data_IF_102379922543
#
_entry.id   IF_102379922543
#
_cell.length_a   1.000
_cell.length_b   1.000
_cell.length_c   1.000
_cell.angle_alpha   90.00
_cell.angle_beta   90.00
_cell.angle_gamma   90.00
#
_symmetry.space_group_name_H-M   'P 1'
#
loop_
_entity.id
_entity.type
_entity.pdbx_description
1 polymer ?
#
# COMPACT_ATOMS: atom_id res chain seq x y z
N UNK A 1 20.12 -60.95 45.89
CA UNK A 1 19.14 -59.78 45.49
C UNK A 1 19.37 -59.44 44.19
N UNK A 2 18.55 -59.54 43.84
CA UNK A 2 17.76 -58.97 42.27
C UNK A 2 17.43 -57.35 42.58
N UNK A 3 17.88 -56.05 42.33
CA UNK A 3 17.86 -54.91 42.29
C UNK A 3 16.82 -54.64 40.97
N UNK A 4 15.49 -54.58 40.85
CA UNK A 4 14.29 -54.06 39.74
C UNK A 4 15.23 -52.73 39.14
N UNK A 5 14.90 -52.57 38.01
CA UNK A 5 15.41 -50.55 37.48
C UNK A 5 14.15 -50.27 37.84
N UNK A 6 14.30 -49.32 38.39
CA UNK A 6 13.58 -48.13 38.37
C UNK A 6 13.11 -47.68 37.05
N UNK A 7 11.63 -48.00 36.27
CA UNK A 7 11.54 -47.31 35.65
C UNK A 7 11.09 -45.72 35.36
N UNK A 8 12.23 -45.00 34.73
CA UNK A 8 12.14 -43.56 34.81
C UNK A 8 10.70 -43.45 34.19
N UNK A 9 10.32 -42.21 34.60
CA UNK A 9 8.90 -41.45 34.64
C UNK A 9 9.67 -40.53 33.32
N UNK A 10 9.29 -40.72 32.14
CA UNK A 10 9.67 -40.09 31.07
C UNK A 10 8.85 -39.12 30.71
N UNK A 11 9.03 -38.04 30.24
CA UNK A 11 8.57 -36.41 30.31
C UNK A 11 7.60 -36.03 29.90
N UNK A 12 6.26 -36.39 30.01
CA UNK A 12 5.00 -35.56 30.12
C UNK A 12 4.74 -34.01 30.75
N UNK A 13 6.15 -33.90 31.87
CA UNK A 13 5.96 -32.52 31.96
C UNK A 13 6.80 -31.86 30.63
N UNK A 14 7.70 -31.95 30.47
CA UNK A 14 8.95 -31.64 29.39
C UNK A 14 8.12 -31.48 28.22
N UNK A 15 7.05 -32.69 27.98
CA UNK A 15 6.06 -32.64 26.64
C UNK A 15 5.21 -31.53 26.93
N UNK A 16 4.22 -31.23 27.78
CA UNK A 16 3.71 -30.28 28.65
C UNK A 16 4.75 -29.01 28.29
N UNK A 17 5.32 -28.65 28.80
CA UNK A 17 6.18 -27.68 28.92
C UNK A 17 6.65 -27.16 27.49
N UNK A 18 7.13 -27.72 26.53
CA UNK A 18 7.21 -27.68 25.07
C UNK A 18 6.22 -27.57 24.68
N UNK A 19 5.08 -28.07 25.17
CA UNK A 19 3.84 -27.57 24.04
C UNK A 19 2.88 -26.33 24.85
N UNK A 20 3.17 -26.02 26.14
CA UNK A 20 3.38 -24.82 26.53
C UNK A 20 3.82 -23.70 26.12
N UNK A 21 5.07 -23.74 25.78
CA UNK A 21 6.20 -22.86 24.70
C UNK A 21 5.95 -22.92 23.46
N UNK A 22 4.77 -23.90 22.73
CA UNK A 22 4.07 -23.08 21.07
C UNK A 22 2.71 -22.72 21.36
N UNK A 23 3.55 -21.32 22.38
CA UNK A 23 2.73 -19.91 22.30
C UNK A 23 1.54 -19.85 20.53
N UNK A 24 0.29 -20.01 20.38
CA UNK A 24 -0.16 -20.00 19.44
C UNK A 24 0.43 -18.87 18.63
N UNK A 25 0.36 -18.74 17.71
CA UNK A 25 1.31 -17.36 16.70
C UNK A 25 -0.10 -16.53 16.93
N UNK A 26 -0.24 -15.83 18.23
CA UNK A 26 -1.11 -14.85 18.52
C UNK A 26 -0.86 -13.71 17.19
N UNK A 27 -2.07 -13.68 16.27
CA UNK A 27 -2.40 -12.81 15.40
C UNK A 27 -2.04 -11.35 16.28
N UNK A 28 -0.94 -10.03 15.28
CA UNK A 28 -0.58 -8.76 16.04
C UNK A 28 -1.71 -7.97 15.83
N UNK A 29 -2.31 -7.91 17.05
CA UNK A 29 -3.65 -7.10 17.51
C UNK A 29 -3.13 -5.49 16.73
N UNK A 30 -2.17 -5.24 16.69
CA UNK A 30 -1.62 -4.29 16.33
C UNK A 30 -1.39 -3.34 14.78
N UNK A 31 -1.06 -4.62 14.28
CA UNK A 31 -0.45 -5.01 12.51
C UNK A 31 -2.24 -4.93 12.06
N UNK A 32 -3.02 -5.68 12.56
CA UNK A 32 -4.81 -5.96 12.41
C UNK A 32 -5.28 -4.41 12.36
N UNK A 33 -5.22 -3.55 13.77
CA UNK A 33 -5.37 -2.53 13.93
C UNK A 33 -5.10 -1.40 12.74
N UNK A 34 -3.54 -1.48 12.33
CA UNK A 34 -3.10 -0.18 11.52
C UNK A 34 -3.55 -0.65 10.36
N UNK A 35 -3.81 -2.11 9.78
CA UNK A 35 -4.16 -2.64 8.49
C UNK A 35 -5.79 -1.91 8.33
N UNK A 36 -6.36 -1.69 9.37
CA UNK A 36 -7.92 -1.07 9.23
C UNK A 36 -7.72 0.55 9.43
N UNK A 37 -6.63 1.14 10.18
CA UNK A 37 -6.80 2.37 9.74
C UNK A 37 -6.08 2.64 8.14
N UNK A 38 -5.33 2.26 7.31
CA UNK A 38 -4.87 2.15 6.36
C UNK A 38 -5.97 1.68 5.38
N UNK A 39 -6.88 0.78 5.54
CA UNK A 39 -7.85 0.45 4.88
C UNK A 39 -9.30 1.73 4.93
N UNK A 40 -9.34 2.31 6.10
CA UNK A 40 -10.08 3.70 5.79
C UNK A 40 -9.41 4.79 5.53
N UNK A 41 -8.86 5.12 5.51
CA UNK A 41 -7.71 6.22 4.60
C UNK A 41 -7.56 6.17 3.06
N UNK A 42 -7.63 4.69 2.82
CA UNK A 42 -7.92 4.84 1.37
C UNK A 42 -9.25 4.84 0.92
N UNK A 43 -10.39 4.18 1.92
CA UNK A 43 -11.54 4.81 1.81
C UNK A 43 -11.92 6.05 1.96
N UNK A 44 -11.01 7.21 2.71
CA UNK A 44 -11.61 8.34 2.75
C UNK A 44 -11.49 9.01 1.30
N UNK A 45 -9.93 8.63 0.84
CA UNK A 45 -9.71 9.19 -0.73
C UNK A 45 -10.38 8.66 -1.67
N UNK A 46 -11.17 7.94 -1.44
CA UNK A 46 -12.29 7.33 -2.30
C UNK A 46 -13.74 7.85 -2.20
N UNK A 47 -14.29 8.23 -1.15
CA UNK A 47 -15.55 8.17 -0.75
C UNK A 47 -15.65 10.24 -0.23
N UNK A 48 -14.38 10.94 -0.06
CA UNK A 48 -14.09 12.02 0.58
C UNK A 48 -13.89 12.98 -1.39
N UNK A 49 -14.46 14.05 -1.41
CA UNK A 49 -14.27 14.85 -2.40
C UNK A 49 -12.80 15.57 -1.92
N UNK A 50 -11.81 15.34 -2.74
CA UNK A 50 -10.70 15.88 -2.61
C UNK A 50 -10.38 16.90 -3.77
N UNK A 51 -9.98 18.09 -3.21
CA UNK A 51 -10.27 19.34 -4.16
C UNK A 51 -9.46 19.16 -5.34
N UNK A 52 -8.50 18.84 -5.99
CA UNK A 52 -7.79 18.09 -6.48
C UNK A 52 -7.98 18.14 -8.08
N UNK A 53 -8.91 18.06 -8.50
CA UNK A 53 -9.64 18.03 -9.93
C UNK A 53 -10.88 18.87 -10.44
N UNK A 54 -11.37 19.31 -9.21
CA UNK A 54 -12.39 19.88 -9.17
C UNK A 54 -12.65 21.34 -8.45
N UNK A 55 -12.01 22.50 -8.40
CA UNK A 55 -12.69 23.49 -8.22
C UNK A 55 -14.34 23.13 -8.69
N UNK A 56 -14.76 22.89 -7.05
CA UNK A 56 -15.87 22.91 -6.59
C UNK A 56 -17.08 23.46 -7.62
N UNK A 57 -17.68 23.28 -7.81
CA UNK A 57 -18.47 24.40 -8.71
C UNK A 57 -19.29 25.31 -8.00
N UNK A 58 -18.61 24.98 -6.89
CA UNK A 58 -19.84 25.76 -5.95
C UNK A 58 -18.98 26.43 -4.96
N UNK A 59 -17.66 26.30 -4.94
CA UNK A 59 -16.36 27.10 -4.18
C UNK A 59 -16.72 26.77 -2.69
N UNK A 60 -17.24 25.49 -2.39
CA UNK A 60 -16.95 24.89 -0.75
C UNK A 60 -15.78 24.53 -0.48
N UNK A 61 -15.02 25.30 0.64
CA UNK A 61 -13.88 25.44 1.15
C UNK A 61 -14.05 24.42 2.29
N UNK A 62 -13.32 23.22 2.41
CA UNK A 62 -13.20 22.53 3.38
C UNK A 62 -12.91 23.28 4.43
N UNK A 63 -13.56 22.93 5.58
CA UNK A 63 -12.89 23.52 6.79
C UNK A 63 -11.85 22.56 7.35
N UNK A 64 -10.62 23.98 7.39
CA UNK A 64 -9.33 23.48 7.55
C UNK A 64 -8.45 21.96 8.56
N UNK A 65 -9.24 21.53 9.47
CA UNK A 65 -8.98 20.55 9.72
C UNK A 65 -8.88 19.28 9.16
N UNK A 66 -9.85 19.13 8.23
CA UNK A 66 -10.36 18.55 7.06
C UNK A 66 -9.93 18.33 6.42
N UNK A 67 -9.19 19.46 5.72
CA UNK A 67 -8.30 19.67 4.42
C UNK A 67 -6.81 19.11 5.09
N UNK A 68 -6.51 19.37 6.64
CA UNK A 68 -5.43 19.08 6.67
C UNK A 68 -5.60 17.62 6.90
N UNK A 69 -6.87 16.99 7.62
CA UNK A 69 -6.84 15.44 7.16
C UNK A 69 -6.54 14.71 5.89
N UNK A 70 -6.96 15.42 4.70
CA UNK A 70 -6.82 14.82 3.54
C UNK A 70 -5.82 15.06 3.08
N UNK A 71 -4.88 16.07 3.33
CA UNK A 71 -3.87 15.56 2.78
C UNK A 71 -2.65 15.16 3.83
N UNK A 72 -2.99 14.74 4.44
CA UNK A 72 -2.25 13.71 5.47
C UNK A 72 -2.80 12.38 5.50
N UNK A 73 -4.11 12.22 5.30
CA UNK A 73 -4.38 10.58 4.19
C UNK A 73 -4.01 10.61 2.78
N UNK A 74 -3.89 11.66 2.23
CA UNK A 74 -3.54 11.19 0.98
C UNK A 74 -2.08 10.44 0.74
N UNK A 75 -2.26 9.59 -0.02
CA UNK A 75 -1.51 8.50 -0.42
C UNK A 75 -0.89 7.93 0.85
N UNK A 76 -0.51 8.45 1.95
CA UNK A 76 -0.25 7.63 3.39
C UNK A 76 -0.64 6.55 3.74
N UNK A 77 -2.22 6.51 3.07
CA UNK A 77 -2.82 5.15 3.75
C UNK A 77 -2.47 3.30 2.77
N UNK A 78 -2.16 4.12 1.38
CA UNK A 78 -1.91 3.27 0.26
C UNK A 78 -0.20 2.58 0.74
N UNK A 79 0.46 3.73 1.22
CA UNK A 79 1.91 3.37 1.56
C UNK A 79 2.02 2.67 2.94
N UNK A 80 1.17 3.14 3.86
CA UNK A 80 1.31 1.89 5.16
C UNK A 80 0.89 0.52 4.59
N UNK A 81 -0.51 0.32 3.76
CA UNK A 81 -1.11 -0.81 3.49
C UNK A 81 0.42 -1.59 2.93
N UNK A 82 1.39 -1.19 1.90
CA UNK A 82 2.54 -1.43 1.47
C UNK A 82 3.24 -2.06 2.50
N UNK A 83 3.79 -1.16 3.53
CA UNK A 83 4.30 -1.69 4.38
C UNK A 83 4.33 -2.77 5.19
N UNK A 84 2.83 -2.78 5.80
CA UNK A 84 1.94 -3.61 6.65
C UNK A 84 2.45 -5.06 5.68
N UNK A 85 1.93 -5.61 4.15
CA UNK A 85 2.31 -5.95 3.19
C UNK A 85 3.80 -6.74 3.39
N UNK A 86 4.70 -5.99 3.69
CA UNK A 86 5.98 -6.48 3.88
C UNK A 86 6.17 -7.16 5.73
N UNK A 87 5.89 -6.61 6.56
CA UNK A 87 5.43 -6.93 7.57
C UNK A 87 4.70 -8.73 7.45
N UNK A 88 4.01 -8.66 6.99
CA UNK A 88 2.99 -9.82 6.64
C UNK A 88 4.00 -11.03 6.24
N UNK A 89 4.73 -10.67 4.80
CA UNK A 89 5.70 -11.36 4.22
C UNK A 89 6.29 -11.91 5.14
N UNK A 90 7.53 -10.80 6.11
CA UNK A 90 8.31 -11.18 6.97
C UNK A 90 7.64 -12.45 8.33
N UNK A 91 6.45 -12.23 9.06
CA UNK A 91 5.51 -12.73 9.62
C UNK A 91 5.41 -15.02 9.09
N UNK A 92 5.09 -14.48 7.68
CA UNK A 92 5.03 -16.06 7.02
C UNK A 92 6.70 -16.60 6.95
N UNK A 93 7.83 -16.21 6.71
CA UNK A 93 8.75 -16.68 6.57
C UNK A 93 9.47 -16.70 7.97
N UNK A 94 8.53 -16.92 9.18
CA UNK A 94 9.49 -16.95 10.49
C UNK A 94 9.52 -15.84 11.60
N UNK A 95 9.29 -14.54 10.69
CA UNK A 95 9.55 -13.53 12.09
C UNK A 95 10.62 -13.06 12.26
N UNK A 96 10.74 -12.63 13.77
CA UNK A 96 12.16 -12.45 14.53
C UNK A 96 12.97 -13.25 13.65
N UNK A 97 13.06 -14.93 13.51
CA UNK A 97 13.50 -16.07 13.48
C UNK A 97 13.37 -16.21 12.10
N UNK A 98 14.22 -16.19 11.17
CA UNK A 98 13.49 -16.76 9.47
C UNK A 98 13.73 -17.90 9.23
N UNK A 99 13.08 -18.71 8.45
CA UNK A 99 12.66 -20.26 8.68
C UNK A 99 14.67 -20.62 8.12
N UNK A 100 14.95 -21.76 8.03
CA UNK A 100 15.65 -22.54 6.62
C UNK A 100 15.39 -23.54 6.54
N UNK A 101 16.35 -24.16 5.43
CA UNK A 101 16.19 -25.34 4.80
C UNK A 101 14.71 -25.17 4.07
N UNK A 102 14.36 -26.77 4.52
CA UNK A 102 12.51 -27.06 3.76
C UNK A 102 11.68 -25.90 4.34
N UNK A 103 11.88 -25.68 5.22
CA UNK A 103 10.67 -24.45 6.09
C UNK A 103 10.87 -23.07 4.98
N UNK A 104 11.93 -22.99 5.11
CA UNK A 104 11.98 -21.20 3.98
C UNK A 104 11.58 -21.56 2.84
N UNK A 105 11.65 -22.97 2.00
CA UNK A 105 11.64 -23.28 0.69
C UNK A 105 10.13 -23.47 0.69
N UNK A 106 9.29 -23.89 1.40
CA UNK A 106 7.51 -23.94 1.87
C UNK A 106 6.72 -22.79 2.24
N UNK A 107 7.79 -21.72 2.74
CA UNK A 107 7.14 -20.40 3.06
C UNK A 107 7.31 -19.88 2.14
N UNK A 108 8.44 -19.53 1.07
CA UNK A 108 8.58 -19.33 0.00
C UNK A 108 7.22 -19.07 -1.10
N UNK A 109 7.06 -20.57 -1.06
CA UNK A 109 6.26 -21.42 -2.30
C UNK A 109 4.90 -20.94 -1.95
N UNK A 110 4.19 -20.71 -0.35
CA UNK A 110 3.21 -20.36 -0.03
C UNK A 110 2.98 -18.59 -0.52
N UNK A 111 4.09 -17.85 0.00
CA UNK A 111 4.47 -16.38 -0.43
C UNK A 111 3.64 -16.21 -2.02
N UNK A 112 4.64 -17.33 -3.14
CA UNK A 112 4.08 -17.45 -4.56
C UNK A 112 2.98 -17.60 -4.92
N UNK A 113 2.24 -18.89 -4.12
CA UNK A 113 1.20 -18.79 -4.35
C UNK A 113 0.21 -18.05 -3.83
N UNK A 114 0.54 -17.18 -2.80
CA UNK A 114 -0.19 -16.44 -2.34
C UNK A 114 -0.52 -14.98 -3.60
N UNK A 115 0.99 -14.78 -3.79
CA UNK A 115 0.81 -13.43 -4.95
C UNK A 115 -0.04 -14.03 -5.84
N UNK A 116 -0.15 -15.35 -7.12
CA UNK A 116 -0.66 -15.48 -7.84
C UNK A 116 -2.05 -15.48 -7.77
N UNK A 117 -2.52 -16.21 -6.49
CA UNK A 117 -3.85 -15.80 -6.02
C UNK A 117 -4.32 -14.49 -6.11
N UNK A 118 -3.72 -13.68 -5.02
CA UNK A 118 -3.60 -11.97 -5.43
C UNK A 118 -4.00 -11.46 -6.48
N UNK A 119 -3.15 -11.87 -7.61
CA UNK A 119 -2.97 -11.50 -8.48
C UNK A 119 -4.58 -11.55 -9.80
N UNK A 120 -4.44 -12.88 -9.45
CA UNK A 120 -5.79 -13.34 -9.97
C UNK A 120 -7.31 -12.77 -9.54
N UNK A 121 -7.33 -12.44 -7.83
CA UNK A 121 -8.65 -11.38 -7.51
C UNK A 121 -8.54 -9.91 -7.63
N UNK A 122 -7.16 -9.51 -8.19
CA UNK A 122 -6.69 -8.38 -8.80
C UNK A 122 -7.46 -8.23 -10.09
N UNK A 123 -7.09 -9.07 -10.66
CA UNK A 123 -7.87 -9.00 -12.27
C UNK A 123 -8.97 -9.15 -12.16
N UNK A 124 -9.93 -9.76 -11.29
CA UNK A 124 -11.10 -10.36 -11.61
C UNK A 124 -11.66 -8.96 -10.69
N UNK A 125 -10.83 -8.23 -9.80
CA UNK A 125 -11.30 -6.72 -9.26
C UNK A 125 -11.60 -5.91 -10.59
N UNK A 126 -10.84 -5.92 -10.94
CA UNK A 126 -10.36 -4.68 -12.02
C UNK A 126 -11.73 -4.98 -13.54
N UNK A 127 -11.74 -6.27 -13.74
CA UNK A 127 -12.93 -6.84 -14.66
C UNK A 127 -14.62 -5.95 -14.43
N UNK A 128 -14.30 -6.02 -12.58
CA UNK A 128 -15.64 -5.85 -12.15
C UNK A 128 -15.89 -3.93 -11.86
N UNK A 129 -14.74 -3.24 -11.32
CA UNK A 129 -14.47 -1.92 -11.42
C UNK A 129 -14.27 -1.58 -12.53
N UNK A 130 -13.63 -2.02 -13.56
CA UNK A 130 -13.42 -1.04 -15.19
C UNK A 130 -12.20 -0.23 -14.55
N UNK A 131 -11.59 -0.21 -13.50
CA UNK A 131 -10.12 0.31 -13.37
C UNK A 131 -9.29 -0.21 -12.62
N UNK A 132 -7.43 -0.31 -13.10
CA UNK A 132 -6.98 -0.86 -12.80
C UNK A 132 -6.56 -0.81 -11.35
N UNK A 133 -6.02 -1.22 -10.25
CA UNK A 133 -6.12 -1.98 -8.93
C UNK A 133 -4.58 -2.14 -8.64
N UNK A 134 -4.44 -1.83 -7.53
CA UNK A 134 -3.39 -2.10 -6.52
C UNK A 134 -3.11 -3.41 -6.05
N UNK A 135 -3.67 -3.76 -6.33
CA UNK A 135 -3.58 -5.81 -5.58
C UNK A 135 -3.20 -6.30 -6.74
N UNK A 136 -3.30 -6.17 -7.80
CA UNK A 136 -2.90 -6.65 -9.22
C UNK A 136 -0.92 -6.62 -9.22
N UNK A 137 -0.58 -4.98 -9.02
CA UNK A 137 0.86 -4.18 -8.40
C UNK A 137 1.30 -5.07 -7.62
N UNK A 138 0.55 -4.89 -6.35
CA UNK A 138 1.27 -5.35 -5.02
C UNK A 138 1.67 -7.33 -5.38
N UNK A 139 0.64 -7.81 -5.88
CA UNK A 139 0.93 -9.48 -6.01
C UNK A 139 2.37 -9.54 -6.82
N UNK A 140 2.77 -8.75 -7.64
CA UNK A 140 4.09 -8.47 -8.60
C UNK A 140 4.86 -8.29 -7.43
N UNK A 141 5.00 -7.34 -6.60
CA UNK A 141 5.52 -6.85 -5.60
C UNK A 141 6.22 -7.94 -4.66
N UNK A 142 4.79 -8.79 -4.57
CA UNK A 142 5.12 -10.08 -3.71
C UNK A 142 6.32 -10.93 -3.73
N UNK A 143 6.39 -11.40 -5.01
CA UNK A 143 6.98 -12.35 -5.52
C UNK A 143 8.44 -11.55 -5.51
N UNK A 144 8.69 -10.25 -5.85
CA UNK A 144 10.32 -9.62 -5.64
C UNK A 144 10.46 -10.01 -4.28
N UNK A 145 9.56 -9.74 -3.40
CA UNK A 145 10.03 -10.08 -1.77
C UNK A 145 10.52 -11.40 -1.54
N UNK A 146 10.29 -12.40 -2.17
CA UNK A 146 10.71 -13.75 -1.81
C UNK A 146 12.31 -14.01 -1.62
N UNK A 147 12.73 -13.71 -2.19
CA UNK A 147 14.93 -13.49 -1.87
C UNK A 147 14.64 -13.12 -1.21
N UNK A 148 14.28 -11.78 -0.75
CA UNK A 148 15.09 -10.86 0.59
C UNK A 148 13.92 -11.50 1.36
N UNK A 149 13.39 -12.48 1.88
CA UNK A 149 13.03 -13.33 2.73
C UNK A 149 13.59 -13.89 4.00
N UNK A 150 14.97 -14.30 3.82
CA UNK A 150 15.68 -14.40 4.61
C UNK A 150 16.95 -13.49 5.62
N UNK A 151 16.81 -12.28 4.99
CA UNK A 151 17.67 -11.04 5.20
C UNK A 151 17.11 -10.62 6.50
N UNK A 152 18.14 -9.77 7.27
CA UNK A 152 18.11 -9.71 8.84
C UNK A 152 17.85 -8.10 8.33
N UNK A 153 16.99 -7.94 9.71
CA UNK A 153 16.19 -6.73 9.81
C UNK A 153 17.03 -5.59 9.03
N UNK A 154 18.25 -4.97 9.66
CA UNK A 154 19.19 -4.18 9.66
C UNK A 154 19.40 -4.00 8.20
N UNK A 155 19.90 -4.92 7.00
CA UNK A 155 19.81 -5.38 5.72
C UNK A 155 18.54 -4.81 5.27
N UNK A 156 17.59 -4.93 5.34
CA UNK A 156 16.28 -4.27 5.16
C UNK A 156 16.03 -3.32 5.11
N UNK A 157 16.33 -2.38 6.46
CA UNK A 157 16.21 -1.07 6.22
C UNK A 157 17.59 -0.59 5.79
N UNK A 158 18.81 -0.92 5.55
CA UNK A 158 19.57 -0.63 4.67
C UNK A 158 19.35 -0.49 3.31
N UNK A 159 18.76 -1.78 2.91
CA UNK A 159 18.16 -1.70 1.29
C UNK A 159 17.13 -0.60 1.11
N UNK A 160 16.08 -0.43 2.19
CA UNK A 160 14.76 0.46 1.91
C UNK A 160 15.44 1.95 1.92
N UNK A 161 16.58 1.99 2.97
CA UNK A 161 17.20 3.50 3.17
C UNK A 161 17.34 4.03 1.47
N UNK A 162 18.80 3.31 0.56
CA UNK A 162 18.75 3.42 -0.35
C UNK A 162 17.93 3.11 -1.74
N UNK A 163 16.68 2.35 -1.18
CA UNK A 163 15.64 2.58 -2.39
C UNK A 163 15.00 3.88 -2.53
N UNK A 164 14.45 3.93 -0.87
CA UNK A 164 13.78 5.56 -0.63
C UNK A 164 14.59 6.51 -1.55
N UNK A 165 15.75 6.56 -1.75
CA UNK A 165 16.61 7.49 -2.45
C UNK A 165 16.52 7.46 -4.00
N UNK A 166 17.05 6.06 -4.44
CA UNK A 166 16.97 5.54 -5.77
C UNK A 166 15.66 5.63 -6.59
N UNK A 167 14.46 4.97 -5.77
CA UNK A 167 13.20 5.20 -6.44
C UNK A 167 12.78 6.49 -7.04
N UNK A 168 12.30 7.84 -6.07
CA UNK A 168 11.98 9.03 -6.68
C UNK A 168 13.22 9.30 -7.68
N UNK A 169 14.82 9.33 -7.29
CA UNK A 169 15.22 9.58 -8.58
C UNK A 169 14.81 9.17 -9.67
N UNK A 170 14.71 8.02 -9.92
CA UNK A 170 14.58 6.99 -11.30
C UNK A 170 13.24 7.45 -11.82
N UNK A 171 12.13 8.20 -10.58
CA UNK A 171 11.11 8.74 -11.46
C UNK A 171 10.96 9.86 -11.90
N UNK A 172 11.84 10.86 -11.64
CA UNK A 172 12.17 11.99 -12.06
C UNK A 172 12.73 12.44 -13.66
N UNK A 173 13.70 11.38 -13.35
CA UNK A 173 14.62 11.10 -14.78
C UNK A 173 13.93 10.38 -15.55
N UNK A 174 12.71 9.40 -14.94
CA UNK A 174 11.98 8.33 -16.37
C UNK A 174 10.76 9.66 -16.89
N UNK A 175 10.59 10.48 -15.62
CA UNK A 175 9.04 11.52 -16.60
C UNK A 175 10.34 12.37 -17.27
N UNK A 176 11.18 12.82 -17.02
CA UNK A 176 12.09 14.24 -17.46
C UNK A 176 12.62 13.72 -18.88
N UNK A 177 13.34 12.37 -19.06
CA UNK A 177 14.33 12.07 -19.76
C UNK A 177 13.51 10.08 -20.56
N UNK A 178 12.80 9.76 -19.69
CA UNK A 178 12.33 8.19 -20.24
C UNK A 178 11.51 8.04 -21.66
N UNK A 179 11.31 9.09 -22.41
CA UNK A 179 10.26 8.75 -23.49
C UNK A 179 11.22 8.32 -24.58
N UNK A 180 10.35 6.97 -25.14
CA UNK A 180 11.19 6.29 -25.77
C UNK A 180 12.14 4.99 -25.37
N UNK A 181 12.64 4.72 -23.70
CA UNK A 181 13.25 3.87 -23.10
C UNK A 181 12.34 2.55 -23.65
N UNK A 182 13.28 1.43 -24.37
CA UNK A 182 12.35 0.28 -24.70
C UNK A 182 12.01 -0.50 -23.75
N UNK A 183 12.63 -0.13 -22.65
CA UNK A 183 12.41 -1.34 -21.36
C UNK A 183 11.55 -0.44 -20.37
N UNK A 184 10.69 0.68 -20.87
CA UNK A 184 9.31 1.12 -20.13
C UNK A 184 8.02 0.69 -21.06
N UNK A 185 7.19 0.03 -20.48
CA UNK A 185 6.18 0.41 -21.19
C UNK A 185 5.81 1.85 -22.09
N UNK A 186 5.73 2.07 -23.49
CA UNK A 186 5.00 3.34 -24.07
C UNK A 186 3.85 3.95 -23.21
N UNK A 187 3.64 5.01 -23.06
CA UNK A 187 2.95 6.29 -22.81
C UNK A 187 2.54 6.90 -23.21
N UNK A 188 1.28 7.47 -23.76
CA UNK A 188 0.59 7.88 -24.82
C UNK A 188 -0.38 8.03 -25.83
N UNK A 189 -0.88 8.51 -26.46
CA UNK A 189 -2.17 7.92 -27.52
C UNK A 189 -1.76 7.50 -28.08
N UNK A 190 -0.40 7.12 -28.49
CA UNK A 190 0.09 5.91 -29.52
C UNK A 190 0.43 4.66 -28.45
N UNK A 191 0.61 4.78 -27.64
CA UNK A 191 0.99 3.20 -27.08
C UNK A 191 -0.06 2.01 -27.10
N UNK A 192 0.03 1.16 -26.93
CA UNK A 192 -0.10 -0.08 -27.90
C UNK A 192 -0.84 -0.16 -26.38
N UNK A 193 -2.53 -1.06 -26.69
CA UNK A 193 -3.62 -0.58 -25.43
C UNK A 193 -3.42 -2.57 -25.13
N UNK A 194 -2.66 -2.32 -23.99
CA UNK A 194 -2.78 -3.72 -23.06
C UNK A 194 -4.03 -4.09 -22.74
N UNK A 195 -4.35 -5.48 -22.61
CA UNK A 195 -5.37 -6.62 -22.02
C UNK A 195 -5.10 -5.91 -20.98
N UNK A 196 -6.67 -5.80 -20.17
CA UNK A 196 -7.39 -5.14 -18.96
C UNK A 196 -7.76 -6.32 -18.20
N UNK A 197 -7.71 -6.73 -17.15
CA UNK A 197 -9.15 -7.45 -16.25
C UNK A 197 -8.34 -9.12 -16.68
N UNK A 198 -9.37 -9.80 -17.07
CA UNK A 198 -9.54 -11.04 -17.22
C UNK A 198 -8.79 -11.72 -18.45
N UNK A 199 -8.70 -10.47 -19.15
CA UNK A 199 -8.35 -10.77 -20.70
C UNK A 199 -7.52 -10.92 -21.06
N UNK A 200 -6.36 -10.53 -19.87
CA UNK A 200 -5.07 -10.61 -19.80
C UNK A 200 -4.69 -12.23 -20.15
N UNK A 201 -5.67 -13.19 -19.21
CA UNK A 201 -5.24 -14.60 -19.15
C UNK A 201 -5.34 -14.94 -21.03
N UNK A 202 -5.90 -14.43 -21.67
CA UNK A 202 -6.29 -14.66 -22.94
C UNK A 202 -5.17 -14.73 -23.94
N UNK A 203 -4.06 -13.50 -23.58
CA UNK A 203 -3.43 -13.01 -24.46
C UNK A 203 -1.59 -13.04 -23.89
N UNK A 204 -1.27 -14.48 -24.04
CA UNK A 204 -0.03 -14.88 -22.90
C UNK A 204 1.02 -14.23 -24.08
N UNK A 205 0.42 -13.85 -25.05
CA UNK A 205 2.29 -13.17 -25.78
C UNK A 205 2.67 -11.47 -25.04
N UNK A 206 1.19 -11.34 -24.64
CA UNK A 206 1.87 -9.68 -24.14
C UNK A 206 1.49 -9.94 -22.63
N UNK A 207 1.52 -10.93 -21.91
CA UNK A 207 1.94 -10.92 -20.25
C UNK A 207 3.47 -10.31 -19.75
N UNK A 208 4.38 -9.90 -20.51
CA UNK A 208 5.27 -9.24 -20.34
C UNK A 208 5.16 -7.94 -20.03
N UNK A 209 4.63 -7.65 -21.03
CA UNK A 209 4.32 -5.85 -21.25
C UNK A 209 3.64 -5.92 -20.04
N UNK A 210 2.00 -6.20 -20.06
CA UNK A 210 0.97 -6.01 -18.75
C UNK A 210 1.78 -6.15 -17.49
N UNK A 211 2.82 -7.09 -17.21
CA UNK A 211 3.84 -7.15 -15.85
C UNK A 211 4.29 -5.98 -15.87
N UNK A 212 5.32 -5.74 -16.51
CA UNK A 212 5.74 -4.05 -16.48
C UNK A 212 4.85 -3.33 -16.58
N UNK A 213 4.03 -2.99 -17.35
CA UNK A 213 3.29 -1.90 -17.00
C UNK A 213 2.46 -1.84 -15.44
N UNK A 214 2.17 -3.06 -15.06
CA UNK A 214 1.70 -2.84 -13.58
C UNK A 214 3.30 -2.62 -12.62
N UNK A 215 4.17 -3.16 -12.58
CA UNK A 215 5.71 -3.12 -12.32
C UNK A 215 6.05 -1.68 -11.96
N UNK A 216 6.26 -1.21 -13.44
CA UNK A 216 7.04 0.04 -13.48
C UNK A 216 5.72 1.45 -13.63
N UNK A 217 4.40 0.97 -13.27
CA UNK A 217 3.58 1.97 -13.09
C UNK A 217 4.28 3.35 -12.20
N UNK A 218 3.94 4.75 -12.28
CA UNK A 218 4.60 5.08 -11.07
C UNK A 218 3.77 5.50 -9.62
N UNK A 219 2.40 4.71 -9.81
CA UNK A 219 2.16 4.41 -8.74
C UNK A 219 2.16 3.26 -7.56
N UNK A 220 3.33 2.59 -8.24
CA UNK A 220 3.40 1.26 -7.64
C UNK A 220 4.99 1.18 -7.26
N UNK A 221 5.81 1.92 -8.33
CA UNK A 221 7.04 1.47 -8.03
C UNK A 221 7.66 1.87 -6.53
N UNK A 222 7.22 2.76 -5.97
CA UNK A 222 7.89 3.21 -4.83
C UNK A 222 7.16 2.74 -3.75
N UNK A 223 6.08 1.50 -3.92
CA UNK A 223 6.03 0.11 -2.65
C UNK A 223 7.42 -0.52 -2.47
N UNK A 224 8.50 -0.53 -3.08
CA UNK A 224 9.36 -1.35 -2.53
C UNK A 224 9.89 -0.91 -1.83
N UNK A 225 10.80 0.19 -1.67
CA UNK A 225 11.03 0.65 -0.45
C UNK A 225 10.25 0.11 1.25
N UNK A 226 8.95 0.67 1.01
CA UNK A 226 8.14 0.72 2.01
C UNK A 226 8.04 -1.17 2.57
N UNK A 227 8.07 -2.10 1.49
CA UNK A 227 8.07 -3.17 1.05
C UNK A 227 9.11 -3.94 1.91
N UNK A 228 10.44 -3.70 1.63
CA UNK A 228 11.42 -3.72 2.14
C UNK A 228 11.45 -3.22 4.29
N UNK A 229 10.90 -1.58 4.14
CA UNK A 229 10.89 -1.57 5.54
C UNK A 229 10.12 -2.53 6.22
N UNK A 230 8.84 -2.13 5.73
CA UNK A 230 7.70 -3.68 6.58
C UNK A 230 8.57 -5.12 6.43
N UNK A 231 9.16 -5.54 5.71
CA UNK A 231 9.88 -6.94 5.74
C UNK A 231 10.51 -6.65 7.31
N UNK A 232 11.73 -5.58 7.16
CA UNK A 232 12.39 -5.53 8.22
C UNK A 232 11.78 -5.24 9.95
N UNK A 233 10.50 -4.02 9.64
CA UNK A 233 9.89 -4.25 11.04
C UNK A 233 9.29 -5.65 11.43
N UNK A 234 8.80 -6.58 10.54
CA UNK A 234 8.31 -7.88 10.93
C UNK A 234 9.65 -8.87 11.15
N UNK A 235 10.92 -8.56 10.94
CA UNK A 235 11.91 -9.17 10.81
C UNK A 235 12.63 -8.82 12.66
N UNK A 236 11.88 -7.92 13.48
CA UNK A 236 12.18 -6.98 14.78
C UNK A 236 11.23 -8.44 15.80
N UNK A 237 11.82 -8.07 17.10
CA UNK A 237 11.28 -9.12 18.33
C UNK A 237 10.14 -8.04 18.87
N UNK A 238 8.64 -8.00 17.59
CA UNK A 238 7.47 -7.15 18.09
C UNK A 238 6.57 -7.39 19.35
N UNK A 239 7.20 -8.35 20.29
CA UNK A 239 6.22 -9.11 21.76
C UNK A 239 7.35 -8.50 22.59
N UNK A 240 8.53 -7.80 22.51
CA UNK A 240 9.81 -7.65 23.02
C UNK A 240 9.10 -5.79 23.74
N UNK A 241 8.82 -5.73 25.11
CA UNK A 241 8.72 -4.01 25.47
C UNK A 241 9.27 -3.19 24.92
N UNK A 242 11.15 -3.61 25.16
CA UNK A 242 11.85 -2.65 24.73
C UNK A 242 12.06 -2.32 23.03
N UNK A 243 11.51 -3.33 22.27
CA UNK A 243 11.46 -3.20 21.22
C UNK A 243 10.11 -2.20 20.79
N UNK A 244 9.01 -2.29 21.22
CA UNK A 244 8.03 -1.84 20.91
C UNK A 244 8.59 -0.17 21.67
N UNK A 245 8.91 0.23 22.10
CA UNK A 245 9.53 1.48 22.93
C UNK A 245 10.53 2.00 22.02
N UNK A 246 11.54 1.38 21.38
CA UNK A 246 12.24 1.99 20.53
C UNK A 246 11.34 1.70 18.92
N UNK A 247 10.87 1.15 18.60
CA UNK A 247 9.72 1.21 17.39
C UNK A 247 8.72 2.73 17.68
N UNK A 248 7.79 3.06 18.68
CA UNK A 248 7.57 4.13 19.12
C UNK A 248 8.67 5.47 18.62
N UNK A 249 9.76 5.18 19.79
CA UNK A 249 10.56 6.65 19.82
C UNK A 249 11.48 7.09 18.60
N UNK A 250 11.66 5.39 17.47
CA UNK A 250 12.27 5.79 16.60
C UNK A 250 12.12 6.42 15.49
N UNK A 251 10.14 5.35 15.18
CA UNK A 251 9.29 6.06 14.34
C UNK A 251 9.00 7.38 14.52
N UNK A 252 8.81 8.09 15.43
CA UNK A 252 8.59 9.59 15.99
C UNK A 252 9.56 10.37 15.29
N UNK A 253 10.84 10.19 15.68
CA UNK A 253 11.95 10.62 15.76
C UNK A 253 12.23 10.69 13.78
N UNK A 254 12.08 9.74 13.28
CA UNK A 254 12.25 9.51 11.65
C UNK A 254 11.11 10.07 11.21
N UNK A 255 9.77 10.57 11.34
CA UNK A 255 8.44 10.90 11.37
C UNK A 255 8.79 12.36 10.90
N UNK A 256 9.27 12.96 12.39
CA UNK A 256 9.35 14.06 12.68
C UNK A 256 10.82 14.93 11.96
N UNK A 257 11.79 14.01 11.77
CA UNK A 257 13.15 14.20 11.07
C UNK A 257 12.83 14.48 9.63
N UNK A 258 11.69 13.70 9.19
CA UNK A 258 11.61 13.80 7.88
C UNK A 258 10.72 15.60 7.51
N UNK A 259 9.85 15.50 8.35
CA UNK A 259 9.23 16.46 8.20
C UNK A 259 9.32 17.89 8.16
N UNK A 260 10.55 18.21 9.08
CA UNK A 260 11.39 18.84 9.30
C UNK A 260 12.53 19.12 8.19
N UNK A 261 12.66 18.22 8.03
CA UNK A 261 14.24 18.41 6.68
C UNK A 261 13.31 19.01 5.59
N UNK A 262 11.89 18.13 5.17
CA UNK A 262 11.16 18.94 3.87
C UNK A 262 11.03 20.28 4.24
N UNK A 263 10.52 20.78 5.28
CA UNK A 263 10.10 22.00 5.57
C UNK A 263 11.37 22.89 5.30
N UNK A 264 11.86 22.61 6.09
CA UNK A 264 13.81 23.52 5.52
C UNK A 264 14.61 23.52 4.21
N UNK A 265 14.19 22.31 3.84
CA UNK A 265 14.59 22.60 2.55
C UNK A 265 13.76 23.36 1.60
N UNK A 266 12.17 23.36 1.55
CA UNK A 266 11.74 23.75 1.09
C UNK A 266 11.22 25.37 1.35
N UNK A 267 11.18 25.73 2.02
CA UNK A 267 10.99 27.17 2.66
C UNK A 267 12.39 27.64 3.14
N UNK A 268 13.63 27.73 4.22
CA UNK A 268 14.42 28.63 4.29
C UNK A 268 15.49 28.01 2.95
N UNK A 269 15.75 27.22 2.88
CA UNK A 269 16.39 27.10 1.49
C UNK A 269 15.68 27.46 -0.01
N UNK A 270 14.36 28.44 -0.12
CA UNK A 270 13.94 28.36 -1.07
C UNK A 270 13.57 27.46 -2.50
N UNK A 271 13.72 26.13 -1.96
CA UNK A 271 13.59 25.01 -2.76
C UNK A 271 11.83 25.05 -3.18
N UNK A 272 10.78 25.67 -2.87
CA UNK A 272 9.24 25.59 -2.78
C UNK A 272 8.86 26.16 -4.27
N UNK A 273 9.73 27.37 -4.34
CA UNK A 273 9.82 27.74 -5.37
C UNK A 273 9.79 26.89 -6.86
N UNK A 274 10.83 26.13 -6.88
CA UNK A 274 10.50 25.94 -8.06
C UNK A 274 9.08 24.60 -8.64
N UNK A 275 9.21 24.03 -7.26
CA UNK A 275 7.99 23.48 -6.94
C UNK A 275 6.43 24.13 -7.51
N UNK A 276 6.73 24.81 -7.11
CA UNK A 276 5.09 25.56 -7.07
C UNK A 276 4.77 26.21 -8.35
N UNK A 277 6.15 27.00 -9.01
CA UNK A 277 6.68 27.24 -10.96
C UNK A 277 6.01 26.05 -11.31
N UNK A 278 6.71 24.26 -11.27
CA UNK A 278 6.25 23.47 -12.20
C UNK A 278 4.38 23.07 -11.88
N UNK A 279 4.00 23.34 -10.54
CA UNK A 279 2.71 22.81 -10.22
C UNK A 279 1.72 23.99 -11.29
N UNK A 280 1.95 25.09 -11.58
CA UNK A 280 1.06 25.99 -11.70
C UNK A 280 1.67 26.01 -13.67
N UNK A 281 2.93 25.95 -13.78
CA UNK A 281 2.75 25.25 -15.28
C UNK A 281 2.04 24.08 -16.02
N UNK A 282 1.92 23.09 -15.11
CA UNK A 282 1.51 21.86 -15.06
C UNK A 282 -0.48 22.14 -15.28
N UNK A 283 -0.95 22.63 -14.11
CA UNK A 283 -2.40 23.23 -14.07
C UNK A 283 -2.47 24.37 -15.02
N UNK A 284 -2.17 24.95 -15.76
CA UNK A 284 -2.20 26.05 -16.50
C UNK A 284 -2.97 25.23 -18.17
N UNK A 285 -4.49 26.69 -17.82
CA UNK A 285 -5.36 25.77 -19.12
C UNK A 285 -4.58 25.80 -20.22
N UNK A 286 -4.88 24.84 -21.41
CA UNK A 286 -4.74 24.59 -22.53
C UNK A 286 -4.48 25.86 -23.38
N UNK A 287 -3.44 25.86 -23.99
CA UNK A 287 -3.93 27.21 -25.44
C UNK A 287 -5.42 27.43 -25.69
N UNK A 288 -5.68 28.53 -25.95
CA UNK A 288 -7.39 28.40 -26.82
C UNK A 288 -6.84 27.84 -28.04
N UNK A 289 -8.15 26.60 -28.98
CA UNK A 289 -8.23 26.22 -29.88
C UNK A 289 -7.60 27.32 -31.26
N UNK A 290 -7.13 27.23 -32.38
CA UNK A 290 -7.04 28.19 -32.86
C UNK A 290 -8.24 28.53 -33.56
N UNK A 291 -8.73 29.98 -34.04
CA UNK A 291 -9.74 30.10 -34.03
C UNK A 291 -10.70 29.10 -35.74
N UNK A 292 -11.55 28.97 -35.41
CA UNK A 292 -11.98 27.81 -36.76
C UNK A 292 -11.66 28.85 -38.16
N UNK A 293 -10.92 28.39 -39.18
CA UNK A 293 -10.77 28.60 -40.23
C UNK A 293 -12.83 28.99 -40.78
N UNK A 294 -13.24 30.33 -40.66
CA UNK A 294 -14.39 30.36 -40.55
C UNK A 294 -15.59 29.66 -42.05
N UNK A 295 -14.53 29.02 -42.85
CA UNK A 295 -15.55 28.83 -44.46
C UNK A 295 -14.92 26.87 -44.82
N UNK A 296 -14.60 25.82 -43.89
CA UNK A 296 -15.03 24.82 -44.11
C UNK A 296 -16.09 24.03 -43.84
N UNK A 297 -16.44 22.69 -44.35
CA UNK A 297 -17.50 21.98 -43.71
C UNK A 297 -16.71 21.43 -42.51
N UNK A 298 -17.02 21.23 -41.46
CA UNK A 298 -16.62 20.35 -40.25
C UNK A 298 -16.54 19.27 -40.76
N UNK A 299 -15.70 18.48 -41.30
CA UNK A 299 -15.20 16.76 -41.76
C UNK A 299 -14.88 16.37 -40.51
N UNK A 300 -14.79 16.96 -39.79
CA UNK A 300 -13.98 15.83 -38.23
C UNK A 300 -13.92 16.53 -37.10
N UNK A 301 -13.46 15.72 -35.91
CA UNK A 301 -13.12 16.70 -35.19
C UNK A 301 -12.16 17.78 -35.58
N UNK A 302 -12.04 18.95 -34.63
CA UNK A 302 -11.02 19.92 -34.94
C UNK A 302 -9.62 19.48 -34.20
N UNK A 303 -8.31 19.69 -35.37
CA UNK A 303 -7.73 18.88 -34.31
C UNK A 303 -6.94 20.02 -33.04
N UNK A 304 -6.47 18.85 -32.57
CA UNK A 304 -6.13 19.37 -31.06
C UNK A 304 -5.07 20.42 -31.09
N UNK A 305 -5.31 21.26 -30.57
CA UNK A 305 -3.83 22.17 -30.10
C UNK A 305 -2.67 21.87 -29.93
N UNK A 306 -1.41 21.79 -30.73
CA UNK A 306 -0.33 21.08 -30.08
C UNK A 306 -0.27 21.70 -28.80
N UNK A 307 -0.15 21.03 -27.79
CA UNK A 307 0.07 20.63 -26.47
C UNK A 307 1.71 21.32 -25.99
N UNK A 308 1.63 22.21 -25.63
CA UNK A 308 3.19 22.92 -25.15
C UNK A 308 3.97 21.74 -24.51
N UNK A 309 4.92 21.33 -24.26
CA UNK A 309 5.87 20.40 -24.10
C UNK A 309 5.79 20.59 -22.07
N UNK A 310 5.23 19.02 -21.78
CA UNK A 310 5.28 19.22 -20.30
C UNK A 310 6.56 19.37 -19.55
N UNK A 311 5.77 20.34 -18.76
CA UNK A 311 7.14 20.99 -17.77
C UNK A 311 7.78 20.21 -17.12
N UNK A 312 9.69 19.96 -17.24
CA UNK A 312 9.81 18.95 -16.60
C UNK A 312 9.86 19.20 -14.66
N UNK A 313 9.92 18.07 -14.27
CA UNK A 313 9.82 18.29 -13.42
C UNK A 313 11.16 18.39 -12.40
N UNK A 314 10.98 18.99 -11.15
CA UNK A 314 12.54 19.52 -10.68
C UNK A 314 12.78 18.77 -9.63
N UNK A 315 13.75 18.53 -9.44
CA UNK A 315 15.06 18.25 -8.92
C UNK A 315 14.69 17.87 -6.55
N UNK A 316 13.57 19.51 -6.82
CA UNK A 316 13.11 19.87 -5.32
C UNK A 316 11.99 18.79 -5.09
N UNK A 317 11.43 18.25 -6.10
CA UNK A 317 10.50 17.00 -5.56
C UNK A 317 11.14 16.11 -4.90
N UNK A 318 12.10 15.52 -4.84
CA UNK A 318 12.67 14.80 -4.50
C UNK A 318 12.76 14.76 -2.86
N UNK A 319 13.02 15.82 -2.61
CA UNK A 319 12.34 16.06 -1.06
C UNK A 319 11.40 16.62 -0.51
N UNK A 320 10.09 16.92 -1.42
CA UNK A 320 8.95 17.36 -1.41
C UNK A 320 8.25 16.66 -0.11
N UNK A 321 7.60 16.90 0.71
CA UNK A 321 6.36 16.11 1.34
C UNK A 321 5.22 16.72 0.51
N UNK A 322 4.49 15.61 0.02
CA UNK A 322 3.11 16.17 -0.32
C UNK A 322 1.98 17.07 -0.43
N UNK A 323 1.91 17.86 -0.87
CA UNK A 323 0.54 18.88 -1.29
C UNK A 323 0.30 17.48 -2.34
N UNK A 324 -1.63 17.65 -2.16
CA UNK A 324 -2.58 17.53 -3.09
C UNK A 324 -2.09 18.07 -4.13
N UNK A 325 -2.02 17.21 -5.38
CA UNK A 325 -1.72 17.73 -6.65
C UNK A 325 -0.72 16.79 -7.47
N UNK A 326 -0.89 16.64 -8.89
CA UNK A 326 0.18 15.76 -9.94
C UNK A 326 1.52 16.44 -9.64
N UNK A 327 2.29 15.45 -9.22
CA UNK A 327 3.68 15.55 -8.73
C UNK A 327 4.09 14.05 -8.56
N UNK A 328 5.39 14.35 -8.66
CA UNK A 328 6.27 13.21 -7.45
C UNK A 328 6.54 12.93 -6.07
N UNK A 329 6.08 14.35 -5.59
CA UNK A 329 6.16 14.68 -4.17
C UNK A 329 5.75 13.60 -3.22
N UNK A 330 4.58 12.62 -3.92
CA UNK A 330 4.21 11.79 -3.00
C UNK A 330 5.35 10.54 -2.81
N UNK A 331 6.05 10.52 -3.79
CA UNK A 331 7.09 9.34 -3.94
C UNK A 331 8.24 9.86 -3.42
N UNK A 332 8.37 11.07 -2.96
CA UNK A 332 9.78 11.44 -2.57
C UNK A 332 10.45 10.81 -1.53
N UNK A 333 12.05 11.18 -1.25
CA UNK A 333 12.89 10.53 -0.80
C UNK A 333 11.99 10.68 1.51
N UNK A 334 12.30 11.74 1.10
CA UNK A 334 11.34 12.20 2.80
C UNK A 334 10.34 11.52 3.08
N UNK A 335 8.73 12.12 1.95
CA UNK A 335 7.70 11.41 2.54
C UNK A 335 8.00 9.73 2.57
N UNK A 336 8.62 8.95 2.05
CA UNK A 336 9.01 7.29 2.20
C UNK A 336 9.19 7.44 3.79
N UNK A 337 10.08 8.37 4.08
CA UNK A 337 10.87 7.95 5.60
C UNK A 337 9.89 8.50 6.78
N UNK A 338 9.10 9.49 6.15
CA UNK A 338 8.24 9.75 7.04
C UNK A 338 6.58 8.70 7.12
N UNK A 339 6.76 8.20 5.95
CA UNK A 339 5.59 6.99 6.01
C UNK A 339 6.27 6.08 7.28
N UNK A 340 7.76 5.38 6.85
CA UNK A 340 8.23 4.53 7.76
C UNK A 340 7.72 4.98 9.09
N UNK A 341 8.41 6.00 9.35
CA UNK A 341 8.42 6.43 10.75
C UNK A 341 7.04 6.61 11.34
N UNK A 342 6.18 6.97 10.88
CA UNK A 342 4.33 7.16 11.03
C UNK A 342 4.49 6.03 11.58
N UNK A 343 4.53 4.71 10.61
CA UNK A 343 4.31 3.13 10.56
C UNK A 343 4.86 2.67 11.82
N UNK A 344 5.81 3.09 12.18
CA UNK A 344 6.72 2.44 13.15
C UNK A 344 6.23 2.64 14.49
N UNK A 345 6.22 4.41 14.34
CA UNK A 345 5.98 4.96 15.90
C UNK A 345 4.09 4.14 15.99
N UNK A 346 3.19 4.24 15.18
CA UNK A 346 1.70 3.76 15.36
C UNK A 346 1.90 2.34 16.07
N UNK A 347 2.97 1.85 15.01
CA UNK A 347 2.93 0.07 15.28
C UNK A 347 3.33 0.10 16.80
N UNK A 348 4.59 0.59 17.23
CA UNK A 348 4.93 1.07 18.67
C UNK A 348 3.95 0.96 19.70
N UNK A 349 2.81 2.61 19.59
CA UNK A 349 2.46 3.06 20.50
C UNK A 349 0.83 2.02 20.42
N UNK A 350 0.65 0.96 19.62
CA UNK A 350 -0.50 0.25 19.77
C UNK A 350 -0.03 -1.12 20.35
N UNK A 351 0.42 -1.43 20.05
CA UNK A 351 1.86 -2.34 21.35
C UNK A 351 1.28 -2.16 22.14
N UNK A 352 1.74 -1.35 22.75
CA UNK A 352 1.74 -0.71 24.45
C UNK A 352 1.19 -0.63 24.81
N UNK A 353 -0.15 0.42 24.03
CA UNK A 353 -1.68 0.82 24.31
C UNK A 353 -2.23 -1.23 25.01
N UNK A 354 -1.89 -1.97 23.75
CA UNK A 354 -2.66 -3.19 23.81
C UNK A 354 -2.04 -3.86 24.90
N UNK A 355 -0.99 -3.76 25.68
CA UNK A 355 -1.05 -4.16 26.93
C UNK A 355 -2.20 -4.05 27.99
N UNK A 356 -2.63 -2.64 28.08
CA UNK A 356 -3.76 -3.07 28.79
C UNK A 356 -5.05 -3.68 28.04
N UNK A 357 -5.93 -4.04 29.25
CA UNK A 357 -6.88 -4.62 29.52
C UNK A 357 -8.08 -3.94 27.92
N UNK A 358 -8.54 -2.44 28.83
CA UNK A 358 -9.29 -1.75 28.34
C UNK A 358 -8.75 -1.32 26.50
N UNK A 359 -7.71 -0.90 26.20
CA UNK A 359 -7.97 -0.55 25.19
C UNK A 359 -7.38 -1.51 23.66
N UNK A 360 -6.94 -3.28 24.91
CA UNK A 360 -7.47 -3.79 23.89
C UNK A 360 -8.78 -4.24 23.17
N UNK A 361 -10.12 -4.04 24.38
CA UNK A 361 -11.36 -3.97 23.97
C UNK A 361 -11.89 -2.89 23.11
N UNK A 362 -11.15 -1.60 23.32
CA UNK A 362 -11.67 -0.37 22.76
C UNK A 362 -11.15 -0.95 21.13
N UNK A 363 -10.31 -1.20 20.78
CA UNK A 363 -9.51 -1.32 19.18
C UNK A 363 -9.58 -3.16 18.96
N UNK A 364 -10.42 -3.82 19.12
CA UNK A 364 -11.24 -4.87 18.72
C UNK A 364 -11.67 -4.82 17.91
N UNK A 365 -12.41 -3.96 17.52
CA UNK A 365 -13.57 -3.62 16.51
C UNK A 365 -12.70 -3.34 15.08
N UNK A 366 -11.95 -2.25 15.31
CA UNK A 366 -10.63 -1.73 14.26
C UNK A 366 -9.89 -3.30 14.28
N UNK A 367 -9.18 -3.80 14.88
CA UNK A 367 -8.54 -5.18 14.63
C UNK A 367 -9.37 -6.00 13.90
N UNK A 368 -10.22 -6.26 14.32
CA UNK A 368 -11.59 -7.18 13.47
C UNK A 368 -11.63 -6.81 11.99
N UNK A 369 -12.07 -5.44 11.25
CA UNK A 369 -11.79 -4.93 10.21
C UNK A 369 -10.52 -4.94 9.57
N UNK A 370 -9.79 -4.90 10.38
CA UNK A 370 -8.28 -5.08 9.69
C UNK A 370 -7.84 -6.54 9.54
N UNK A 371 -8.82 -7.45 10.23
CA UNK A 371 -8.59 -8.93 9.92
C UNK A 371 -9.33 -9.43 8.37
N UNK A 372 -9.95 -8.41 7.94
CA UNK A 372 -10.75 -8.03 6.44
C UNK A 372 -10.50 -7.48 5.58
N UNK A 373 -9.02 -7.01 5.72
CA UNK A 373 -8.65 -5.79 5.40
C UNK A 373 -8.87 -5.63 4.03
N UNK A 374 -8.72 -7.16 2.97
CA UNK A 374 -8.38 -6.98 1.84
C UNK A 374 -10.08 -7.04 1.11
N UNK A 375 -10.99 -8.05 1.86
CA UNK A 375 -12.37 -8.23 1.74
C UNK A 375 -12.83 -6.48 1.64
N UNK A 376 -12.29 -5.78 2.77
CA UNK A 376 -13.19 -4.38 2.53
C UNK A 376 -12.18 -3.73 1.49
N UNK A 377 -11.43 -3.64 1.14
CA UNK A 377 -10.40 -3.04 -0.37
C UNK A 377 -11.68 -3.38 -1.10
N UNK A 378 -11.28 -4.80 -1.47
CA UNK A 378 -12.73 -5.18 -2.76
C UNK A 378 -14.18 -4.38 -2.69
N UNK A 379 -14.42 -4.32 -1.31
CA UNK A 379 -15.88 -3.49 -1.32
C UNK A 379 -15.59 -2.13 -1.65
N UNK A 380 -14.97 -1.35 -1.15
CA UNK A 380 -14.71 -0.29 -1.20
C UNK A 380 -14.50 0.55 -2.95
N UNK A 381 -13.46 -0.24 -3.43
CA UNK A 381 -13.44 -0.78 -4.77
C UNK A 381 -14.35 -1.03 -5.75
N UNK A 382 -15.32 -1.59 -5.48
CA UNK A 382 -16.54 -2.07 -6.47
C UNK A 382 -17.78 -1.05 -6.09
N UNK A 383 -17.89 -0.81 -4.75
CA UNK A 383 -18.81 0.62 -4.35
C UNK A 383 -18.27 1.47 -5.58
N UNK A 384 -17.02 2.26 -4.97
CA UNK A 384 -16.57 3.68 -5.70
C UNK A 384 -16.71 3.30 -7.42
N UNK A 385 -16.34 2.82 -7.98
CA UNK A 385 -16.13 2.18 -9.49
C UNK A 385 -17.52 2.20 -10.04
N UNK A 386 -18.51 1.66 -9.56
CA UNK A 386 -19.63 0.67 -10.05
C UNK A 386 -21.38 1.71 -9.58
N UNK A 387 -20.80 2.34 -8.71
CA UNK A 387 -22.33 2.98 -7.27
C UNK A 387 -21.84 4.47 -7.05
N UNK A 388 -20.65 4.88 -7.06
CA UNK A 388 -20.44 6.44 -6.85
C UNK A 388 -20.10 6.96 -8.25
N UNK A 389 -20.00 6.31 -9.47
CA UNK A 389 -20.01 6.97 -10.35
C UNK A 389 -18.56 7.57 -11.13
N UNK A 390 -17.31 6.77 -10.42
CA UNK A 390 -16.10 7.46 -11.16
C UNK A 390 -16.01 6.10 -11.93
N UNK A 391 -16.59 5.85 -12.86
CA UNK A 391 -16.03 4.66 -13.71
C UNK A 391 -15.45 5.18 -14.58
N UNK A 392 -15.11 3.91 -15.78
CA UNK A 392 -13.50 4.60 -16.83
C UNK A 392 -13.87 5.66 -17.24
N UNK A 393 -12.93 7.28 -17.13
CA UNK A 393 -13.36 8.33 -17.52
C UNK A 393 -13.10 9.21 -16.21
N UNK A 394 -13.56 8.90 -14.84
CA UNK A 394 -13.14 9.28 -14.05
C UNK A 394 -13.84 10.68 -13.81
N UNK A 395 -14.76 10.92 -14.48
CA UNK A 395 -15.95 12.37 -14.00
C UNK A 395 -16.89 12.10 -13.55
N UNK A 396 -17.01 11.13 -12.28
CA UNK A 396 -18.59 10.75 -11.70
C UNK A 396 -18.29 11.84 -10.65
N UNK A 397 -19.21 12.13 -10.40
CA UNK A 397 -19.71 13.67 -9.03
C UNK A 397 -19.06 12.86 -7.87
N UNK A 398 -18.04 12.77 -7.46
CA UNK A 398 -17.65 12.36 -6.09
C UNK A 398 -18.91 12.74 -5.21
N UNK A 399 -19.06 12.27 -4.13
CA UNK A 399 -20.53 12.20 -3.16
C UNK A 399 -19.86 13.99 -2.46
N UNK A 400 -20.22 14.86 -2.58
CA UNK A 400 -20.18 16.24 -1.84
C UNK A 400 -20.58 16.34 -0.45
N UNK A 401 -20.55 14.92 0.28
CA UNK A 401 -20.14 14.85 1.65
C UNK A 401 -19.87 13.97 2.31
N UNK A 402 -19.50 13.91 3.82
CA UNK A 402 -18.67 12.66 4.46
C UNK A 402 -19.88 11.81 5.27
N UNK A 403 -21.36 11.28 4.60
CA UNK A 403 -21.95 10.69 4.91
C UNK A 403 -21.64 9.38 3.98
N UNK A 404 -21.21 8.89 3.01
CA UNK A 404 -20.96 7.94 2.44
C UNK A 404 -19.82 7.04 3.27
N UNK A 405 -19.19 8.18 3.43
CA UNK A 405 -17.80 7.40 4.48
C UNK A 405 -18.17 7.22 5.21
N UNK A 406 -18.83 7.79 6.04
CA UNK A 406 -19.17 7.56 7.89
C UNK A 406 -20.11 6.21 7.85
N UNK A 407 -21.08 6.15 6.51
CA UNK A 407 -21.63 5.01 6.67
C UNK A 407 -20.61 3.66 6.59
N UNK A 408 -20.12 3.65 5.51
CA UNK A 408 -19.28 2.61 5.24
C UNK A 408 -18.22 2.35 6.73
N UNK A 409 -17.97 3.33 6.74
CA UNK A 409 -16.77 2.99 8.10
C UNK A 409 -17.83 2.17 9.16
N UNK A 410 -18.94 2.81 9.25
CA UNK A 410 -19.88 2.22 10.90
C UNK A 410 -20.42 0.67 9.93
N UNK A 411 -21.09 0.70 9.06
CA UNK A 411 -21.14 -0.85 8.56
C UNK A 411 -19.89 -1.76 8.44
N UNK A 412 -18.87 -1.43 7.99
CA UNK A 412 -17.42 -1.94 8.12
C UNK A 412 -17.03 -2.34 9.35
N UNK A 413 -16.86 -1.73 10.33
CA UNK A 413 -16.83 -2.02 12.24
C UNK A 413 -17.66 -3.12 12.62
N UNK A 414 -19.15 -2.52 11.79
CA UNK A 414 -20.18 -3.50 12.82
C UNK A 414 -20.35 -4.63 12.56
N UNK A 415 -19.90 -5.31 10.50
CA UNK A 415 -20.32 -6.34 9.96
C UNK A 415 -19.03 -7.11 10.17
N UNK A 416 -17.75 -6.62 10.70
CA UNK A 416 -16.80 -7.33 10.82
C UNK A 416 -16.39 -7.50 12.32
N UNK A 417 -17.19 -7.04 13.47
CA UNK A 417 -17.70 -7.57 14.52
C UNK A 417 -18.36 -8.37 14.54
N UNK A 418 -19.68 -8.57 13.99
CA UNK A 418 -20.61 -9.60 13.64
C UNK A 418 -20.00 -10.53 13.05
N UNK A 419 -19.37 -10.78 12.03
CA UNK A 419 -18.41 -11.55 11.12
C UNK A 419 -17.40 -12.60 12.00
N UNK A 420 -16.86 -12.00 12.71
CA UNK A 420 -15.73 -12.45 13.51
C UNK A 420 -16.10 -13.37 15.02
N UNK A 421 -17.18 -13.03 15.02
CA UNK A 421 -17.64 -14.35 15.96
C UNK A 421 -18.24 -15.52 15.56
N UNK A 422 -18.24 -15.62 14.23
CA UNK A 422 -18.76 -16.93 13.49
C UNK A 422 -17.74 -17.59 13.23
N UNK A 423 -16.51 -16.43 12.37
CA UNK A 423 -15.97 -16.59 11.42
C UNK A 423 -14.31 -16.32 11.81
N UNK A 424 -13.43 -16.98 11.56
CA UNK A 424 -11.81 -16.32 12.17
C UNK A 424 -11.21 -15.72 11.29
N UNK A 425 -11.36 -15.46 9.47
CA UNK A 425 -10.85 -14.56 8.59
C UNK A 425 -12.52 -14.10 7.55
N UNK A 426 -11.95 -12.85 6.86
CA UNK A 426 -13.01 -12.54 6.08
C UNK A 426 -13.12 -13.52 4.87
N UNK A 427 -13.93 -13.51 4.42
CA UNK A 427 -14.38 -14.12 3.47
C UNK A 427 -12.78 -14.37 2.03
N UNK A 428 -12.65 -13.04 1.34
CA UNK A 428 -11.20 -13.47 0.66
C UNK A 428 -9.88 -13.74 1.80
N UNK A 429 -9.60 -13.56 2.44
CA UNK A 429 -8.73 -14.26 3.41
C UNK A 429 -8.73 -15.17 3.61
N UNK A 430 -10.30 -15.67 3.89
CA UNK A 430 -9.97 -17.40 3.91
C UNK A 430 -9.89 -18.26 2.84
N UNK A 431 -10.44 -17.55 0.93
CA UNK A 431 -9.93 -17.99 0.26
C UNK A 431 -8.60 -18.02 -0.32
N UNK A 432 -8.05 -16.75 0.37
CA UNK A 432 -6.56 -17.02 -0.25
C UNK A 432 -5.80 -17.98 0.76
N UNK A 433 -6.18 -18.03 1.77
CA UNK A 433 -5.89 -18.92 2.56
C UNK A 433 -5.92 -20.43 2.36
N UNK A 434 -7.43 -20.65 2.23
CA UNK A 434 -7.27 -22.07 1.89
C UNK A 434 -6.79 -22.61 0.40
N UNK A 435 -6.88 -21.90 -0.57
CA UNK A 435 -5.88 -21.87 -1.84
C UNK A 435 -4.45 -22.46 -1.51
N UNK A 436 -3.92 -21.15 -0.84
CA UNK A 436 -2.46 -21.44 -0.48
C UNK A 436 -2.09 -22.70 0.62
N UNK A 437 -3.08 -23.15 1.25
CA UNK A 437 -2.71 -24.51 2.31
C UNK A 437 -2.81 -25.58 1.04
N UNK A 438 -3.92 -25.53 0.65
CA UNK A 438 -4.18 -27.27 -0.68
C UNK A 438 -3.15 -27.13 -1.35
N UNK A 439 -2.26 -25.59 -2.27
CA UNK A 439 -1.22 -26.07 -3.09
C UNK A 439 0.21 -26.06 -2.43
N UNK A 440 0.11 -25.88 -0.99
CA UNK A 440 1.42 -26.02 0.34
C UNK A 440 1.09 -26.51 1.46
N UNK A 441 0.74 -27.87 1.28
CA UNK A 441 0.27 -28.70 2.69
C UNK A 441 1.59 -27.90 3.44
N UNK A 442 0.90 -28.09 5.43
CA UNK A 442 2.09 -27.98 6.24
C UNK A 442 2.50 -29.77 6.20
N UNK A 443 3.89 -29.68 5.95
CA UNK A 443 4.56 -30.92 6.23
C UNK A 443 4.66 -31.11 7.75
N UNK A 444 4.26 -32.47 7.95
CA UNK A 444 3.96 -32.92 9.01
C UNK A 444 5.56 -32.86 9.75
N UNK A 445 6.18 -31.78 10.79
CA UNK A 445 7.03 -32.25 11.62
C UNK A 445 7.37 -33.34 12.73
#
# INVERSE_FOLDING_TARGET
VITEPVAGRTPRAARRRAASQQVPTGRLLAVDVLRALAVFGMVWMHFVPTGWLEATPTGQEWPGPLEWLNGFLDTRARSVFFLLAGVSVALLSGGAAPFAGAAMRRARARIAVRAGVLFLLGLCLEQVSGVGNIITAYAGWLLFLVPWSRLRAQVLFAASGVLALVVPVFQIVKVNWGQGWSFLPAVGPDAPQLPEGLSVLAHPGEWLAVFQSYLFNVDTFYALPLLLAGLGIGRLNLRERAVQVRMAVTGTAVAVGSWLASWLILHPLGQGAAIDRFTTALMAPPPPPPPAAADGPLTGPPPMPDMPPMPKVPWAELWAMSKPGPGIAEYSALQIGWTVGVSLALLGAVFLLTERRMWRRALWPLAATGAMAMTWYFVQDVITNRFLGKGPGGMGHAPQSLIPYAVFTVVALAASVLWRRVFRRGPLEELVHRTTAAAVPRGDS
#
